data_IF_351621044585
#
_entry.id   IF_351621044585
#
_cell.length_a   1.000
_cell.length_b   1.000
_cell.length_c   1.000
_cell.angle_alpha   90.00
_cell.angle_beta   90.00
_cell.angle_gamma   90.00
#
_symmetry.space_group_name_H-M   'P 1'
#
loop_
_entity.id
_entity.type
_entity.pdbx_description
1 polymer ?
#
# COMPACT_ATOMS: atom_id res chain seq x y z
N UNK A 1 19.92 -20.96 0.67
CA UNK A 1 18.16 -20.13 0.12
C UNK A 1 18.45 -19.17 -0.73
N UNK A 2 17.88 -19.62 -1.60
CA UNK A 2 17.87 -18.92 -2.75
C UNK A 2 16.96 -17.63 -2.85
N UNK A 3 17.86 -16.75 -2.57
CA UNK A 3 17.06 -15.39 -2.52
C UNK A 3 16.39 -15.04 -4.71
N UNK A 4 15.27 -15.19 -4.42
CA UNK A 4 14.31 -15.04 -5.77
C UNK A 4 14.63 -13.54 -6.22
N UNK A 5 15.42 -13.12 -6.67
CA UNK A 5 15.22 -11.46 -7.11
C UNK A 5 15.09 -12.24 -8.76
N UNK A 6 13.11 -11.54 -8.42
CA UNK A 6 12.55 -11.59 -9.92
C UNK A 6 12.90 -11.43 -11.10
N UNK A 7 13.02 -11.93 -12.15
CA UNK A 7 13.51 -11.32 -13.33
C UNK A 7 12.20 -10.84 -14.17
N UNK A 8 11.64 -9.67 -13.96
CA UNK A 8 10.41 -9.08 -14.62
C UNK A 8 10.08 -7.65 -14.46
N UNK A 9 11.12 -6.66 -14.61
CA UNK A 9 11.26 -5.32 -14.25
C UNK A 9 10.43 -4.59 -15.72
N UNK A 10 10.43 -5.61 -16.79
CA UNK A 10 10.16 -4.74 -18.22
C UNK A 10 8.21 -5.36 -18.09
N UNK A 11 8.10 -6.28 -17.95
CA UNK A 11 6.58 -6.99 -17.78
C UNK A 11 5.48 -5.97 -16.87
N UNK A 12 6.22 -5.70 -15.26
CA UNK A 12 5.99 -5.11 -14.27
C UNK A 12 5.93 -3.59 -14.60
N UNK A 13 6.53 -3.14 -15.65
CA UNK A 13 6.42 -2.01 -15.94
C UNK A 13 4.96 -1.46 -17.07
N UNK A 14 5.06 -2.41 -17.86
CA UNK A 14 4.03 -2.55 -18.82
C UNK A 14 2.60 -2.85 -18.54
N UNK A 15 2.37 -3.54 -17.61
CA UNK A 15 1.00 -3.48 -16.37
C UNK A 15 0.57 -2.63 -15.96
N UNK A 16 1.61 -2.07 -15.08
CA UNK A 16 1.38 -0.58 -14.57
C UNK A 16 1.24 0.56 -15.54
N UNK A 17 1.92 0.21 -16.99
CA UNK A 17 1.08 1.49 -18.08
C UNK A 17 -0.12 1.35 -18.59
N UNK A 18 -0.46 0.14 -18.59
CA UNK A 18 -1.77 -0.92 -19.58
C UNK A 18 -2.58 -0.38 -17.93
N UNK A 19 -3.01 -0.43 -16.75
CA UNK A 19 -3.58 -0.27 -15.84
C UNK A 19 -3.62 1.08 -15.77
N UNK A 20 -2.66 2.00 -15.46
CA UNK A 20 -2.81 3.71 -15.47
C UNK A 20 -3.68 4.10 -16.98
N UNK A 21 -3.46 3.48 -18.33
CA UNK A 21 -4.25 3.76 -19.59
C UNK A 21 -5.48 3.21 -19.22
N UNK A 22 -6.42 2.07 -18.79
CA UNK A 22 -6.94 1.82 -18.61
C UNK A 22 -7.85 2.71 -17.68
N UNK A 23 -7.25 3.00 -16.22
CA UNK A 23 -8.15 3.65 -15.77
C UNK A 23 -8.74 5.32 -16.00
N UNK A 24 -7.74 5.43 -16.63
CA UNK A 24 -8.56 7.25 -17.49
C UNK A 24 -8.78 6.96 -18.35
N UNK A 25 -8.77 5.95 -19.52
CA UNK A 25 -9.79 5.57 -20.51
C UNK A 25 -11.29 5.60 -19.47
N UNK A 26 -11.55 4.70 -18.44
CA UNK A 26 -12.65 4.77 -17.59
C UNK A 26 -12.95 5.77 -16.76
N UNK A 27 -12.56 7.35 -16.95
CA UNK A 27 -12.41 8.33 -16.37
C UNK A 27 -11.92 7.87 -14.22
N UNK A 28 -11.34 6.73 -14.11
CA UNK A 28 -10.38 7.07 -13.14
C UNK A 28 -9.10 7.87 -12.74
N UNK A 29 -9.19 9.08 -12.50
CA UNK A 29 -7.73 9.87 -12.31
C UNK A 29 -7.20 9.10 -10.97
N UNK A 30 -6.10 9.40 -10.38
CA UNK A 30 -5.42 8.80 -9.44
C UNK A 30 -5.99 9.47 -7.88
N UNK A 31 -6.30 10.40 -7.99
CA UNK A 31 -7.02 11.22 -6.94
C UNK A 31 -8.50 10.51 -6.74
N UNK A 32 -8.96 10.29 -7.75
CA UNK A 32 -10.80 9.38 -7.91
C UNK A 32 -10.27 8.14 -7.28
N UNK A 33 -9.02 7.75 -7.66
CA UNK A 33 -9.13 6.21 -7.02
C UNK A 33 -8.56 6.13 -5.95
N UNK A 34 -7.91 7.24 -5.15
CA UNK A 34 -7.51 7.26 -3.45
C UNK A 34 -8.31 7.51 -2.92
N UNK A 35 -9.35 8.05 -3.70
CA UNK A 35 -11.22 8.32 -2.44
C UNK A 35 -11.19 7.17 -2.59
N UNK A 36 -11.81 6.22 -3.43
CA UNK A 36 -12.69 5.06 -3.82
C UNK A 36 -11.81 4.11 -3.37
N UNK A 37 -10.79 3.71 -3.36
CA UNK A 37 -9.18 3.01 -1.89
C UNK A 37 -9.29 3.17 -1.21
N UNK A 38 -10.02 4.51 -0.34
CA UNK A 38 -9.64 5.09 1.08
C UNK A 38 -7.73 5.16 1.65
N UNK A 39 -7.39 5.49 0.12
CA UNK A 39 -5.14 5.49 0.47
C UNK A 39 -4.86 6.63 -0.26
N UNK A 40 -3.72 6.91 0.35
CA UNK A 40 -3.18 8.09 -0.73
C UNK A 40 -2.86 8.07 -1.75
N UNK A 41 -3.06 9.06 -2.30
CA UNK A 41 -2.37 9.16 -4.09
C UNK A 41 -1.29 8.48 -4.23
N UNK A 42 -0.01 8.84 -3.48
CA UNK A 42 1.46 8.35 -3.32
C UNK A 42 1.26 6.73 -2.92
N UNK A 43 0.07 6.04 -2.41
CA UNK A 43 -0.12 4.59 -1.97
C UNK A 43 -1.02 4.07 -3.37
N UNK A 44 -1.65 5.01 -3.97
CA UNK A 44 -1.90 4.32 -5.14
C UNK A 44 -1.11 3.93 -6.34
N UNK A 45 0.11 5.41 -6.52
CA UNK A 45 1.01 4.92 -7.06
C UNK A 45 1.86 4.04 -7.07
N UNK A 46 2.06 3.40 -5.54
CA UNK A 46 2.99 2.31 -5.16
C UNK A 46 2.66 1.12 -5.45
N UNK A 47 0.86 0.94 -5.54
CA UNK A 47 0.00 -0.33 -5.78
C UNK A 47 0.41 -0.63 -6.98
N UNK A 48 0.20 0.56 -8.15
CA UNK A 48 0.62 0.60 -9.98
C UNK A 48 1.36 -0.09 -10.00
N UNK A 49 2.68 0.47 -9.57
CA UNK A 49 4.14 0.56 -9.75
C UNK A 49 4.68 -0.97 -9.44
N UNK A 50 4.07 -1.19 -7.86
CA UNK A 50 4.59 -3.04 -8.06
C UNK A 50 3.81 -3.93 -7.95
N UNK A 51 2.45 -3.55 -8.71
CA UNK A 51 1.44 -4.46 -9.06
C UNK A 51 0.98 -5.35 -7.94
N UNK A 52 1.22 -4.73 -6.66
CA UNK A 52 0.72 -5.73 -5.11
C UNK A 52 0.14 -5.06 -4.49
N UNK A 53 -1.26 -5.63 -3.81
CA UNK A 53 -1.99 -4.86 -2.81
C UNK A 53 -2.63 -5.67 -2.05
N UNK A 54 -3.01 -5.34 -0.38
CA UNK A 54 -3.86 -5.94 0.15
C UNK A 54 -5.43 -6.21 -0.60
N UNK A 55 -5.89 -7.55 -0.63
CA UNK A 55 -6.92 -7.99 -1.08
C UNK A 55 -8.44 -7.23 -1.33
N UNK A 56 -8.26 -6.02 -0.30
CA UNK A 56 -9.25 -5.56 -0.19
C UNK A 56 -9.46 -4.49 -1.35
N UNK A 57 -8.53 -4.50 -1.64
CA UNK A 57 -8.03 -3.20 -2.92
C UNK A 57 -8.42 -3.65 -3.92
N UNK A 58 -7.98 -5.00 -4.41
CA UNK A 58 -8.37 -6.39 -5.07
C UNK A 58 -9.43 -5.73 -5.78
N UNK A 59 -9.90 -6.24 -4.89
CA UNK A 59 -11.64 -6.33 -4.36
C UNK A 59 -12.63 -4.85 -5.53
N UNK A 60 -11.81 -3.93 -4.37
CA UNK A 60 -12.41 -2.67 -5.29
C UNK A 60 -12.13 -2.18 -6.84
N UNK A 61 -10.70 -2.78 -6.85
CA UNK A 61 -10.46 -2.89 -8.43
C UNK A 61 -11.05 -3.51 -9.04
N UNK A 62 -11.71 -4.74 -8.95
CA UNK A 62 -12.60 -5.24 -9.55
C UNK A 62 -13.93 -4.80 -9.68
N UNK A 63 -14.64 -4.75 -8.73
CA UNK A 63 -15.97 -3.84 -8.43
C UNK A 63 -16.11 -2.94 -9.45
N UNK A 64 -14.56 -1.74 -9.56
CA UNK A 64 -15.15 -0.62 -10.48
C UNK A 64 -14.39 -1.05 -12.13
N UNK A 65 -14.77 -2.59 -12.62
CA UNK A 65 -14.21 -2.90 -13.63
C UNK A 65 -12.87 -2.70 -14.37
N UNK A 66 -11.95 -3.36 -13.28
CA UNK A 66 -10.57 -3.34 -13.90
C UNK A 66 -10.32 -5.01 -14.49
N UNK A 67 -10.24 -5.21 -15.70
CA UNK A 67 -10.02 -6.38 -16.15
C UNK A 67 -8.78 -7.32 -15.27
N UNK A 68 -9.22 -9.12 -15.33
CA UNK A 68 -8.41 -9.96 -14.35
C UNK A 68 -6.53 -9.67 -14.11
N UNK A 69 -6.36 -9.69 -15.74
CA UNK A 69 -5.04 -9.57 -16.04
C UNK A 69 -4.18 -8.42 -15.71
N UNK A 70 -4.78 -7.27 -15.62
CA UNK A 70 -4.73 -6.03 -15.29
C UNK A 70 -4.58 -5.77 -13.41
N UNK A 71 -5.07 -6.55 -13.09
CA UNK A 71 -5.79 -6.52 -11.39
C UNK A 71 -4.06 -6.87 -10.75
N UNK A 72 -3.46 -6.06 -10.16
CA UNK A 72 -2.32 -6.10 -8.73
C UNK A 72 -2.63 -7.93 -7.87
N UNK A 73 -1.49 -8.18 -7.63
CA UNK A 73 -1.36 -9.56 -6.77
C UNK A 73 -1.45 -8.90 -5.71
N UNK A 74 -1.60 -10.22 -4.50
CA UNK A 74 -2.67 -10.24 -3.23
C UNK A 74 -1.32 -10.06 -2.73
N UNK A 75 -0.70 -8.97 -1.69
CA UNK A 75 0.43 -8.67 -0.86
C UNK A 75 -0.31 -8.86 0.33
N UNK A 76 0.90 -10.00 1.49
CA UNK A 76 0.63 -9.54 3.14
C UNK A 76 0.41 -8.43 3.77
N UNK A 77 -0.87 -8.12 4.03
CA UNK A 77 -1.32 -7.09 4.78
C UNK A 77 -0.14 -7.09 6.12
N UNK A 78 0.43 -5.78 6.26
CA UNK A 78 1.72 -5.36 7.21
C UNK A 78 0.47 -5.10 8.30
N UNK A 79 -0.02 -5.61 9.65
CA UNK A 79 -0.38 -5.00 10.15
C UNK A 79 0.27 -2.98 10.67
N UNK A 80 -0.52 -2.24 10.78
CA UNK A 80 -0.23 -1.53 11.36
C UNK A 80 0.40 -1.11 13.17
N UNK A 81 0.51 0.11 13.62
CA UNK A 81 1.14 -0.07 14.82
C UNK A 81 -0.09 -0.55 15.68
N UNK A 82 0.59 -1.64 16.92
CA UNK A 82 -0.48 -2.20 17.45
C UNK A 82 -1.74 -0.72 18.10
N UNK A 83 -2.89 -0.78 18.75
CA UNK A 83 -3.09 0.01 19.05
C UNK A 83 -3.03 0.18 20.65
N UNK A 84 -2.55 1.37 21.02
CA UNK A 84 -1.96 1.98 22.52
C UNK A 84 -0.45 2.06 22.03
N UNK A 85 0.52 1.46 21.09
CA UNK A 85 1.62 1.92 20.44
C UNK A 85 2.39 2.91 21.49
N UNK A 86 1.33 4.36 21.25
CA UNK A 86 1.92 5.63 20.93
C UNK A 86 1.68 5.77 22.66
N UNK A 87 0.79 5.23 22.96
CA UNK A 87 0.57 5.47 24.78
C UNK A 87 1.60 4.91 25.48
N UNK A 88 1.28 3.74 25.25
CA UNK A 88 3.02 2.83 25.75
C UNK A 88 4.28 3.82 25.72
N UNK A 89 4.49 4.03 24.91
CA UNK A 89 5.95 4.16 24.19
C UNK A 89 6.17 6.24 25.11
N UNK A 90 5.33 6.56 25.24
CA UNK A 90 4.72 7.82 26.04
C UNK A 90 4.94 7.66 27.56
N UNK A 91 4.14 6.70 27.95
CA UNK A 91 4.19 6.51 29.50
C UNK A 91 5.36 6.15 29.58
N UNK A 92 6.19 5.39 28.91
CA UNK A 92 7.87 4.86 29.32
C UNK A 92 8.85 5.77 29.32
N UNK A 93 8.66 7.11 28.15
CA UNK A 93 9.82 8.26 28.01
C UNK A 93 9.38 9.19 29.36
N UNK A 94 7.83 9.23 29.56
CA UNK A 94 7.58 10.03 31.34
C UNK A 94 8.37 9.24 32.05
N UNK A 95 8.34 7.82 32.66
CA UNK A 95 9.25 7.02 33.72
C UNK A 95 10.83 7.23 33.51
N UNK A 96 11.38 7.19 32.14
CA UNK A 96 12.51 7.89 32.37
C UNK A 96 13.10 8.97 32.33
N UNK A 97 12.40 10.02 32.60
CA UNK A 97 12.77 11.03 32.79
C UNK A 97 11.95 11.87 34.55
N UNK A 98 11.73 11.04 35.09
CA UNK A 98 11.60 11.11 36.43
C UNK A 98 13.08 10.03 37.27
N UNK A 99 13.98 9.48 37.05
CA UNK A 99 15.09 8.90 37.45
C UNK A 99 16.25 9.28 36.93
N UNK A 100 16.69 10.60 36.64
CA UNK A 100 17.63 10.98 36.42
C UNK A 100 17.92 12.67 37.09
N UNK A 101 17.53 12.18 38.19
CA UNK A 101 17.26 13.48 39.18
C UNK A 101 17.98 13.07 40.54
N UNK A 102 18.93 12.10 40.67
CA UNK A 102 19.57 11.85 42.09
C UNK A 102 21.12 11.44 41.39
N UNK A 103 22.02 12.53 41.51
CA UNK A 103 23.11 12.62 41.69
C UNK A 103 23.40 13.73 42.24
#
# INVERSE_FOLDING_TARGET
>A
MINQTAPHGQDQQFRAFLLRRWLREHGYDGRALARRLHVSPSRVSQIILRGACPRRHIETLAAIGVPADLLPLPSPERPGPQKGWLERRLERARREDDHTSEA
#
